data_IF_004267649094
#
_entry.id   IF_004267649094
#
_cell.length_a   1.000
_cell.length_b   1.000
_cell.length_c   1.000
_cell.angle_alpha   90.00
_cell.angle_beta   90.00
_cell.angle_gamma   90.00
#
_symmetry.space_group_name_H-M   'P 1'
#
loop_
_entity.id
_entity.type
_entity.pdbx_description
1 polymer ?
#
# COMPACT_ATOMS: atom_id res chain seq x y z
N UNK A 1 51.81 -54.01 -6.87
CA UNK A 1 50.42 -53.87 -6.98
C UNK A 1 49.80 -52.38 -7.57
N UNK A 2 49.18 -52.39 -8.90
CA UNK A 2 48.44 -51.04 -9.81
C UNK A 2 47.44 -50.94 -8.68
N UNK A 3 47.40 -49.81 -8.35
CA UNK A 3 45.59 -49.08 -8.06
C UNK A 3 44.78 -48.88 -9.12
N UNK A 4 43.73 -49.43 -9.28
CA UNK A 4 42.91 -49.34 -10.11
C UNK A 4 42.10 -47.75 -9.30
N UNK A 5 42.18 -46.61 -10.96
CA UNK A 5 42.09 -45.39 -10.94
C UNK A 5 40.25 -45.79 -10.91
N UNK A 6 39.26 -44.99 -10.10
CA UNK A 6 37.96 -45.01 -10.28
C UNK A 6 37.33 -43.47 -11.01
N UNK A 7 37.30 -43.86 -12.69
CA UNK A 7 36.92 -43.48 -13.48
C UNK A 7 34.97 -42.84 -13.28
N UNK A 8 34.55 -44.02 -12.49
CA UNK A 8 33.11 -44.17 -13.05
C UNK A 8 32.34 -43.45 -12.02
N UNK A 9 33.05 -42.44 -10.81
CA UNK A 9 32.57 -41.08 -10.12
C UNK A 9 32.45 -40.02 -10.60
N UNK A 10 33.43 -39.32 -11.32
CA UNK A 10 32.79 -38.51 -11.78
C UNK A 10 31.59 -37.48 -12.33
N UNK A 11 30.60 -38.61 -12.92
CA UNK A 11 29.46 -38.11 -13.32
C UNK A 11 28.54 -37.82 -12.03
N UNK A 12 28.50 -38.42 -11.18
CA UNK A 12 27.41 -38.49 -9.95
C UNK A 12 28.18 -37.25 -9.15
N UNK A 13 29.28 -36.55 -9.04
CA UNK A 13 29.25 -35.45 -8.06
C UNK A 13 28.63 -34.26 -8.88
N UNK A 14 28.54 -34.45 -10.09
CA UNK A 14 27.93 -33.31 -11.15
C UNK A 14 26.55 -33.47 -11.10
N UNK A 15 25.60 -34.56 -10.71
CA UNK A 15 24.11 -34.70 -10.19
C UNK A 15 24.02 -33.92 -8.96
N UNK A 16 24.92 -34.67 -7.88
CA UNK A 16 24.72 -34.04 -6.57
C UNK A 16 25.12 -32.70 -6.56
N UNK A 17 25.37 -31.74 -6.94
CA UNK A 17 25.92 -30.89 -7.27
C UNK A 17 24.43 -29.91 -7.53
N UNK A 18 23.83 -30.59 -8.96
CA UNK A 18 22.68 -29.99 -9.58
C UNK A 18 21.66 -29.84 -8.54
N UNK A 19 21.45 -31.22 -8.05
CA UNK A 19 20.47 -31.53 -6.82
C UNK A 19 20.64 -30.47 -5.98
N UNK A 20 21.66 -30.35 -5.52
CA UNK A 20 22.45 -29.07 -3.97
C UNK A 20 21.47 -27.89 -4.49
N UNK A 21 21.92 -27.49 -6.06
CA UNK A 21 21.45 -26.14 -6.47
C UNK A 21 19.99 -25.76 -6.61
N UNK A 22 19.40 -27.02 -7.09
CA UNK A 22 17.81 -27.09 -6.79
C UNK A 22 17.41 -26.69 -6.25
N UNK A 23 17.82 -27.84 -4.49
CA UNK A 23 17.30 -27.52 -3.55
C UNK A 23 17.75 -26.02 -2.76
N UNK A 24 18.52 -25.10 -2.90
CA UNK A 24 19.00 -24.28 -2.42
C UNK A 24 18.41 -23.03 -3.11
N UNK A 25 18.06 -23.37 -4.29
CA UNK A 25 17.54 -22.23 -5.21
C UNK A 25 15.80 -22.48 -4.68
N UNK A 26 15.14 -23.42 -4.52
CA UNK A 26 14.19 -23.75 -4.25
C UNK A 26 13.72 -22.73 -2.37
N UNK A 27 14.83 -22.95 -1.68
CA UNK A 27 14.65 -22.26 -0.40
C UNK A 27 14.91 -20.60 -0.78
N UNK A 28 15.61 -20.44 -1.52
CA UNK A 28 15.45 -18.77 -1.84
C UNK A 28 14.13 -18.38 -2.35
N UNK A 29 14.05 -19.02 -3.50
CA UNK A 29 12.56 -18.75 -3.68
C UNK A 29 10.76 -18.67 -2.99
N UNK A 30 11.54 -19.73 -1.74
CA UNK A 30 10.07 -19.60 -0.67
C UNK A 30 10.16 -18.95 0.07
N UNK A 31 11.41 -18.32 -0.17
CA UNK A 31 11.64 -16.91 1.48
C UNK A 31 11.40 -15.53 0.75
N UNK A 32 11.87 -15.60 -0.79
CA UNK A 32 11.29 -14.01 -1.34
C UNK A 32 10.09 -13.84 -1.75
N UNK A 33 9.31 -15.07 -2.11
CA UNK A 33 7.32 -15.13 -1.96
C UNK A 33 7.06 -14.41 -0.49
N UNK A 34 7.36 -14.99 0.94
CA UNK A 34 7.13 -14.53 2.08
C UNK A 34 7.63 -13.12 2.10
N UNK A 35 8.89 -13.19 1.46
CA UNK A 35 9.50 -11.55 2.55
C UNK A 35 8.75 -10.42 1.30
N UNK A 36 8.81 -10.51 0.14
CA UNK A 36 8.54 -9.16 -0.89
C UNK A 36 7.00 -8.76 -0.52
N UNK A 37 5.79 -9.47 -0.27
CA UNK A 37 4.46 -9.43 0.42
C UNK A 37 4.49 -7.93 1.34
N UNK A 38 5.65 -8.80 2.40
CA UNK A 38 5.95 -7.73 3.89
C UNK A 38 6.70 -7.04 3.47
N UNK A 39 7.72 -6.60 2.70
CA UNK A 39 7.98 -5.21 2.80
C UNK A 39 6.94 -4.21 1.46
N UNK A 40 6.18 -4.27 0.53
CA UNK A 40 5.33 -3.39 0.47
C UNK A 40 3.71 -3.28 1.51
N UNK A 41 3.84 -3.97 2.20
CA UNK A 41 2.88 -3.44 3.08
C UNK A 41 3.51 -2.50 3.82
N UNK A 42 4.66 -3.02 4.77
CA UNK A 42 5.30 -2.24 5.75
C UNK A 42 5.31 -0.71 4.97
N UNK A 43 5.54 -0.49 3.53
CA UNK A 43 5.82 0.65 2.75
C UNK A 43 4.12 1.28 2.72
N UNK A 44 3.63 0.58 2.32
CA UNK A 44 1.84 1.22 2.60
C UNK A 44 1.61 1.81 3.74
N UNK A 45 1.84 0.88 4.62
CA UNK A 45 1.46 0.91 6.06
C UNK A 45 2.45 2.84 6.82
N UNK A 46 3.35 2.89 6.17
CA UNK A 46 4.19 4.67 6.06
C UNK A 46 3.45 5.32 5.36
N UNK A 47 2.91 4.87 4.39
CA UNK A 47 2.45 5.82 3.41
C UNK A 47 1.01 6.25 3.35
N UNK A 48 0.27 5.53 4.08
CA UNK A 48 -1.17 5.31 4.77
C UNK A 48 -1.76 6.72 6.23
N UNK A 49 -0.35 7.27 6.55
CA UNK A 49 -0.61 8.16 7.51
C UNK A 49 -0.29 9.55 6.23
N UNK A 50 0.12 9.56 5.38
CA UNK A 50 -0.39 10.70 4.57
C UNK A 50 -1.71 10.80 3.97
N UNK A 51 -1.90 9.45 3.57
CA UNK A 51 -3.31 8.88 3.07
C UNK A 51 -4.44 9.79 3.90
N UNK A 52 -4.52 8.98 5.07
CA UNK A 52 -5.32 8.86 6.42
C UNK A 52 -5.74 10.67 6.68
N UNK A 53 -4.03 11.04 7.06
CA UNK A 53 -4.12 13.03 7.24
C UNK A 53 -5.00 13.86 6.14
N UNK A 54 -4.44 13.44 4.77
CA UNK A 54 -5.75 14.23 3.78
C UNK A 54 -7.18 13.72 3.73
N UNK A 55 -7.56 12.65 4.02
CA UNK A 55 -8.86 12.40 4.09
C UNK A 55 -9.22 12.67 5.55
N UNK A 56 -8.99 12.82 6.99
CA UNK A 56 -9.44 13.56 8.03
C UNK A 56 -9.53 14.88 7.65
N UNK A 57 -8.45 15.30 7.24
CA UNK A 57 -8.16 17.05 7.36
C UNK A 57 -9.77 17.47 6.30
N UNK A 58 -10.31 16.83 4.85
CA UNK A 58 -11.09 16.78 4.25
C UNK A 58 -12.68 16.27 4.90
N UNK A 59 -12.81 15.34 5.98
CA UNK A 59 -13.51 14.89 6.57
C UNK A 59 -14.30 15.62 7.56
N UNK A 60 -13.16 16.50 8.65
CA UNK A 60 -13.41 17.39 9.28
C UNK A 60 -13.72 18.71 8.86
N UNK A 61 -13.31 19.55 7.42
CA UNK A 61 -13.69 20.61 6.67
C UNK A 61 -15.42 20.24 6.44
N UNK A 62 -15.54 18.86 6.00
CA UNK A 62 -16.96 18.85 6.04
C UNK A 62 -17.67 18.93 6.76
N UNK A 63 -17.57 18.32 7.56
CA UNK A 63 -18.25 18.06 9.07
C UNK A 63 -18.20 19.98 9.67
N UNK A 64 -17.19 20.50 9.41
CA UNK A 64 -17.33 21.99 10.11
C UNK A 64 -18.28 22.94 8.90
N UNK A 65 -18.28 22.43 7.91
CA UNK A 65 -20.19 23.43 6.72
C UNK A 65 -20.80 23.13 7.21
N UNK A 66 -21.24 21.53 7.27
CA UNK A 66 -22.28 21.11 7.91
C UNK A 66 -23.23 21.59 9.04
N UNK A 67 -22.07 22.05 10.32
CA UNK A 67 -21.98 22.59 10.99
C UNK A 67 -22.68 24.29 10.93
N UNK A 68 -22.35 24.81 10.45
CA UNK A 68 -22.14 26.47 10.49
C UNK A 68 -22.99 26.92 9.37
N UNK A 69 -23.74 25.93 8.47
CA UNK A 69 -24.73 25.75 7.30
C UNK A 69 -25.86 27.63 7.92
N UNK A 70 -25.71 28.42 6.90
CA UNK A 70 -25.10 29.02 5.80
C UNK A 70 -24.18 30.74 6.00
N UNK A 71 -22.85 29.99 5.91
CA UNK A 71 -22.26 31.10 6.44
C UNK A 71 -20.62 30.99 5.01
N UNK A 72 -20.27 32.16 4.70
CA UNK A 72 -19.54 32.07 3.18
C UNK A 72 -18.60 31.06 2.80
N UNK A 73 -18.62 30.90 1.51
CA UNK A 73 -17.75 29.40 0.76
C UNK A 73 -16.50 29.63 2.02
N UNK A 74 -16.09 28.63 2.98
CA UNK A 74 -14.88 28.30 3.14
C UNK A 74 -14.04 27.54 2.03
N UNK A 75 -12.83 28.12 2.11
CA UNK A 75 -12.16 27.53 1.33
C UNK A 75 -12.06 25.85 1.63
N UNK A 76 -11.47 24.87 0.73
CA UNK A 76 -11.11 23.38 0.90
C UNK A 76 -9.52 23.64 1.31
N UNK A 77 -9.16 22.32 2.64
CA UNK A 77 -7.71 22.31 2.76
C UNK A 77 -6.81 21.94 1.66
N UNK A 78 -5.81 22.60 1.79
CA UNK A 78 -4.89 22.10 0.99
C UNK A 78 -3.71 21.50 1.86
N UNK A 79 -2.94 20.59 1.07
CA UNK A 79 -2.26 19.47 1.29
C UNK A 79 -0.59 20.15 1.32
N UNK A 80 0.08 20.15 2.49
CA UNK A 80 1.39 21.09 2.13
C UNK A 80 2.46 19.35 1.82
N UNK A 81 1.96 17.88 1.81
CA UNK A 81 2.41 16.61 1.88
C UNK A 81 2.44 15.89 0.22
N UNK A 82 1.43 16.51 -0.90
CA UNK A 82 1.35 16.15 -1.97
C UNK A 82 0.34 15.01 -1.57
N UNK A 83 -0.22 15.02 -0.61
CA UNK A 83 -1.21 14.07 -0.23
C UNK A 83 -2.59 14.95 -1.07
N UNK A 84 -3.40 14.03 -1.84
CA UNK A 84 -4.86 14.14 -2.52
C UNK A 84 -5.85 14.11 -1.31
N UNK A 85 -7.02 14.37 -1.84
CA UNK A 85 -8.72 14.00 -1.66
C UNK A 85 -9.38 13.97 -2.45
N UNK A 86 -10.30 13.34 -2.39
CA UNK A 86 -11.12 13.07 -3.47
C UNK A 86 -12.77 12.62 -2.85
N UNK A 87 -13.95 12.44 -3.39
CA UNK A 87 -15.21 11.83 -2.99
C UNK A 87 -14.82 10.26 -3.15
N UNK A 88 -15.82 9.60 -3.00
CA UNK A 88 -16.04 8.45 -3.42
C UNK A 88 -15.90 7.71 -4.71
N UNK A 89 -16.76 9.04 -5.79
CA UNK A 89 -16.51 8.56 -6.78
C UNK A 89 -15.42 9.40 -7.52
N UNK A 90 -13.88 9.67 -7.01
CA UNK A 90 -12.68 10.01 -7.32
C UNK A 90 -12.74 12.01 -7.84
N UNK A 91 -14.24 12.19 -7.59
CA UNK A 91 -14.13 13.59 -7.94
C UNK A 91 -13.63 14.32 -7.27
N UNK A 92 -13.07 15.92 -7.35
CA UNK A 92 -13.04 16.74 -6.15
C UNK A 92 -14.16 17.27 -5.17
N UNK A 93 -13.84 17.19 -3.83
CA UNK A 93 -14.73 17.61 -3.38
C UNK A 93 -14.87 18.96 -3.12
N UNK A 94 -16.19 19.16 -3.33
CA UNK A 94 -16.45 20.62 -2.96
C UNK A 94 -17.77 21.40 -1.76
N UNK A 95 -17.85 21.92 -1.34
CA UNK A 95 -18.56 22.21 -0.31
C UNK A 95 -19.86 21.91 -0.22
N UNK A 96 -21.08 22.06 -1.29
CA UNK A 96 -21.96 21.12 -1.33
C UNK A 96 -22.35 19.68 -1.05
N UNK A 97 -21.10 18.98 -1.30
CA UNK A 97 -21.01 17.56 -0.96
C UNK A 97 -21.34 16.95 0.30
N UNK A 98 -20.69 18.11 1.26
CA UNK A 98 -20.84 18.14 2.73
C UNK A 98 -22.52 17.87 3.32
N UNK A 99 -23.17 17.87 2.35
CA UNK A 99 -24.43 18.65 2.82
C UNK A 99 -25.54 17.25 2.85
N UNK A 100 -24.69 16.50 2.62
CA UNK A 100 -25.50 14.66 2.58
C UNK A 100 -25.33 13.81 3.69
N UNK A 101 -26.68 13.00 3.51
CA UNK A 101 -26.39 12.24 4.74
C UNK A 101 -25.86 11.13 5.29
N UNK A 102 -24.62 10.83 4.01
CA UNK A 102 -23.16 9.95 4.29
C UNK A 102 -22.46 10.90 3.47
N UNK A 103 -21.36 11.21 4.36
CA UNK A 103 -19.84 11.89 3.70
C UNK A 103 -19.04 10.94 3.88
N UNK A 104 -18.34 10.34 2.31
CA UNK A 104 -16.95 9.91 2.52
C UNK A 104 -16.23 10.00 1.40
N UNK A 105 -14.96 10.31 1.87
CA UNK A 105 -14.26 10.57 1.54
C UNK A 105 -12.70 9.81 1.37
N UNK A 106 -11.76 9.95 0.14
CA UNK A 106 -10.76 9.13 0.17
C UNK A 106 -9.47 9.93 0.12
N UNK A 107 -8.38 9.85 1.10
CA UNK A 107 -7.20 10.39 0.76
C UNK A 107 -6.09 9.30 0.08
N UNK A 108 -5.26 10.05 -0.97
CA UNK A 108 -4.21 9.28 -1.59
C UNK A 108 -3.12 10.20 -0.82
N UNK A 109 -2.02 9.04 -1.16
CA UNK A 109 -0.86 10.05 -0.99
C UNK A 109 -0.13 8.54 -1.65
N UNK A 110 0.49 8.87 -2.47
CA UNK A 110 1.51 8.16 -3.53
C UNK A 110 0.97 6.71 -4.01
N UNK A 111 0.93 5.85 -3.77
CA UNK A 111 0.42 4.33 -4.26
C UNK A 111 -0.59 4.31 -3.06
N UNK A 112 -1.45 5.17 -2.21
CA UNK A 112 -2.25 4.08 -1.03
C UNK A 112 -3.02 5.43 -0.81
N UNK A 113 -4.30 4.43 -0.80
CA UNK A 113 -5.76 5.18 -0.84
C UNK A 113 -5.99 4.56 0.32
N UNK A 114 -6.36 5.45 1.20
CA UNK A 114 -7.17 5.47 2.17
C UNK A 114 -8.77 6.28 2.69
N UNK A 115 -9.87 5.39 3.08
CA UNK A 115 -11.23 5.95 3.29
C UNK A 115 -11.54 6.31 4.34
N UNK A 116 -12.42 7.42 4.63
CA UNK A 116 -13.43 7.73 5.40
C UNK A 116 -14.50 7.83 5.24
N UNK A 117 -15.77 7.22 5.98
CA UNK A 117 -17.19 7.03 5.92
C UNK A 117 -17.86 7.53 7.31
N UNK A 118 -18.74 8.63 7.31
CA UNK A 118 -19.39 8.96 7.99
C UNK A 118 -20.67 9.13 7.78
N UNK A 119 -21.69 8.36 8.58
CA UNK A 119 -23.46 8.06 8.18
C UNK A 119 -23.67 8.84 9.83
N UNK A 120 -24.16 9.76 9.36
CA UNK A 120 -25.23 10.50 11.16
C UNK A 120 -26.01 10.05 11.52
#
# INVERSE_FOLDING_TARGET
>A
MKLKSSKNQEGVAIIYVVLMVGVLLSIVFALSAIFLPKVRTATDVKNSVGALYAAESALEWCLYIAYIDPIPPIPPPVMDNEATYAKQDGTPLIADDCALPTIQINGTYRSVTRAFQITP
#
